data_IF_461985644507
#
_entry.id   IF_461985644507
#
_cell.length_a   1.000
_cell.length_b   1.000
_cell.length_c   1.000
_cell.angle_alpha   90.00
_cell.angle_beta   90.00
_cell.angle_gamma   90.00
#
_symmetry.space_group_name_H-M   'P 1'
#
loop_
_entity.id
_entity.type
_entity.pdbx_description
1 polymer ?
#
# COMPACT_ATOMS: atom_id res chain seq x y z
N UNK A 1 -6.92 2.49 -39.51
CA UNK A 1 -7.97 3.60 -38.94
C UNK A 1 -9.47 3.50 -40.14
N UNK A 2 -10.65 3.12 -39.72
CA UNK A 2 -11.27 2.89 -40.64
C UNK A 2 -11.74 4.74 -41.76
N UNK A 3 -11.38 4.55 -42.81
CA UNK A 3 -11.92 5.88 -43.15
C UNK A 3 -13.99 5.75 -43.04
N UNK A 4 -14.27 6.72 -42.10
CA UNK A 4 -15.50 7.01 -41.62
C UNK A 4 -15.82 8.33 -42.81
N UNK A 5 -16.64 7.68 -43.56
CA UNK A 5 -17.44 9.10 -44.33
C UNK A 5 -17.61 10.43 -43.44
N UNK A 6 -17.06 11.34 -43.78
CA UNK A 6 -17.02 12.38 -42.94
C UNK A 6 -18.42 13.08 -43.00
N UNK A 7 -19.80 12.61 -42.19
CA UNK A 7 -20.68 13.23 -42.27
C UNK A 7 -20.81 14.78 -42.02
N UNK A 8 -21.36 15.16 -43.42
CA UNK A 8 -21.20 16.69 -43.01
C UNK A 8 -23.01 17.34 -43.11
N UNK A 9 -23.00 18.27 -42.66
CA UNK A 9 -24.23 18.83 -42.11
C UNK A 9 -23.92 20.53 -43.04
N UNK A 10 -25.48 20.67 -43.33
CA UNK A 10 -25.59 21.71 -44.42
C UNK A 10 -26.28 23.08 -43.66
N UNK A 11 -25.52 23.79 -43.37
CA UNK A 11 -26.31 25.18 -43.05
C UNK A 11 -26.43 26.03 -43.90
N UNK A 12 -27.76 26.89 -44.41
CA UNK A 12 -28.45 27.23 -45.25
C UNK A 12 -28.67 28.47 -44.60
N UNK A 13 -28.95 29.58 -44.83
CA UNK A 13 -29.00 30.72 -44.26
C UNK A 13 -30.50 30.59 -44.08
N UNK A 14 -30.99 31.90 -42.55
CA UNK A 14 -32.42 31.60 -42.17
C UNK A 14 -33.24 31.68 -42.92
N UNK A 15 -33.90 30.72 -42.93
CA UNK A 15 -35.23 30.93 -43.71
C UNK A 15 -35.30 29.80 -44.96
N UNK A 16 -34.10 29.63 -45.21
CA UNK A 16 -33.69 28.92 -46.50
C UNK A 16 -33.96 27.17 -46.42
N UNK A 17 -33.82 26.37 -45.47
CA UNK A 17 -34.14 25.04 -45.22
C UNK A 17 -35.16 25.04 -44.84
N UNK A 18 -36.05 25.35 -44.47
CA UNK A 18 -37.47 25.93 -44.35
C UNK A 18 -38.12 25.52 -45.56
N UNK A 19 -37.76 26.53 -46.49
CA UNK A 19 -37.93 26.97 -47.86
C UNK A 19 -37.73 25.70 -48.83
N UNK A 20 -36.66 24.78 -48.75
CA UNK A 20 -36.26 23.84 -49.05
C UNK A 20 -37.02 22.73 -48.85
N UNK A 21 -37.28 22.66 -47.78
CA UNK A 21 -37.76 21.39 -47.40
C UNK A 21 -39.47 21.55 -47.80
N UNK A 22 -40.26 22.71 -47.85
CA UNK A 22 -41.32 22.60 -48.42
C UNK A 22 -41.83 22.73 -49.61
N UNK A 23 -40.45 23.73 -50.44
CA UNK A 23 -40.91 23.72 -51.59
C UNK A 23 -40.55 21.81 -52.34
N UNK A 24 -39.75 21.25 -51.50
CA UNK A 24 -39.26 19.45 -51.81
C UNK A 24 -40.82 18.46 -51.54
N UNK A 25 -41.27 18.77 -50.15
CA UNK A 25 -42.67 18.71 -50.50
C UNK A 25 -43.99 19.10 -51.50
N UNK A 26 -44.23 20.20 -52.09
CA UNK A 26 -44.47 20.40 -52.66
C UNK A 26 -44.53 19.73 -54.23
N UNK A 27 -43.07 19.87 -54.73
CA UNK A 27 -42.30 19.55 -56.06
C UNK A 27 -42.95 18.14 -56.61
N UNK A 28 -42.27 17.03 -55.23
CA UNK A 28 -42.51 15.39 -55.43
C UNK A 28 -43.78 14.69 -55.04
N UNK A 29 -45.06 15.94 -54.60
CA UNK A 29 -46.04 15.56 -53.88
C UNK A 29 -45.88 14.52 -52.94
N UNK A 30 -45.54 14.97 -51.97
CA UNK A 30 -45.39 14.06 -50.77
C UNK A 30 -45.80 14.40 -49.32
N UNK A 31 -46.02 13.97 -48.34
CA UNK A 31 -45.62 14.35 -47.30
C UNK A 31 -44.84 14.08 -46.50
N UNK A 32 -44.60 14.74 -45.03
CA UNK A 32 -43.68 14.43 -44.29
C UNK A 32 -43.18 12.87 -44.21
N UNK A 33 -43.85 12.52 -43.60
CA UNK A 33 -43.86 10.62 -43.44
C UNK A 33 -42.78 10.29 -44.92
N UNK A 34 -42.93 10.46 -45.63
CA UNK A 34 -43.00 9.53 -46.94
C UNK A 34 -41.13 10.26 -47.14
N UNK A 35 -41.33 11.77 -47.30
CA UNK A 35 -40.53 12.38 -47.40
C UNK A 35 -39.07 12.22 -46.46
N UNK A 36 -39.62 11.85 -45.42
CA UNK A 36 -38.88 11.37 -44.24
C UNK A 36 -37.99 9.73 -44.30
N UNK A 37 -38.82 9.03 -44.80
CA UNK A 37 -38.86 7.70 -45.07
C UNK A 37 -37.26 7.59 -46.58
N UNK A 38 -37.42 8.64 -47.23
CA UNK A 38 -36.98 8.78 -48.64
C UNK A 38 -35.34 9.21 -48.26
N UNK A 39 -35.34 9.75 -46.50
CA UNK A 39 -34.04 10.49 -46.18
C UNK A 39 -33.27 9.74 -45.34
N UNK A 40 -34.03 8.64 -45.09
CA UNK A 40 -33.68 7.48 -43.77
C UNK A 40 -33.96 7.75 -42.89
N UNK A 41 -34.88 8.99 -42.68
CA UNK A 41 -34.81 10.16 -41.30
C UNK A 41 -35.90 9.34 -40.25
N UNK A 42 -36.47 9.87 -39.29
CA UNK A 42 -37.68 9.79 -38.68
C UNK A 42 -38.42 11.06 -38.72
N UNK A 43 -39.95 10.84 -38.82
CA UNK A 43 -40.71 12.13 -39.05
C UNK A 43 -40.32 13.48 -38.29
N UNK A 44 -39.97 12.79 -36.72
CA UNK A 44 -39.14 14.05 -35.61
C UNK A 44 -38.10 14.79 -36.13
N UNK A 45 -37.04 14.30 -36.95
CA UNK A 45 -35.85 14.86 -37.54
C UNK A 45 -36.50 15.51 -38.87
N UNK A 46 -37.26 14.96 -39.96
CA UNK A 46 -37.57 16.22 -40.63
C UNK A 46 -38.33 17.32 -40.13
N UNK A 47 -39.34 16.95 -39.31
CA UNK A 47 -40.05 18.24 -38.36
C UNK A 47 -39.14 19.34 -37.82
N UNK A 48 -38.30 18.87 -37.08
CA UNK A 48 -37.18 19.76 -36.62
C UNK A 48 -36.16 20.26 -37.69
N UNK A 49 -35.62 19.91 -38.97
CA UNK A 49 -35.16 20.10 -40.12
C UNK A 49 -35.82 21.70 -40.56
N UNK A 50 -37.44 21.04 -40.73
CA UNK A 50 -38.40 21.79 -41.33
C UNK A 50 -38.46 23.40 -40.38
N UNK A 51 -38.09 23.14 -38.81
CA UNK A 51 -38.30 24.58 -37.89
C UNK A 51 -37.06 24.92 -37.74
N UNK A 52 -36.10 24.48 -38.72
CA UNK A 52 -34.58 25.44 -38.85
C UNK A 52 -33.96 25.09 -37.36
N UNK A 53 -34.81 23.73 -36.34
CA UNK A 53 -33.79 23.67 -34.99
C UNK A 53 -32.79 22.76 -35.26
N UNK A 54 -32.01 22.07 -36.01
CA UNK A 54 -31.51 21.23 -36.53
C UNK A 54 -30.78 21.61 -38.42
N UNK A 55 -29.67 21.49 -38.46
CA UNK A 55 -29.16 21.48 -39.80
C UNK A 55 -29.62 19.67 -40.72
N UNK A 56 -29.98 19.91 -42.08
CA UNK A 56 -29.94 18.97 -42.88
C UNK A 56 -29.04 18.37 -42.79
N UNK A 57 -28.58 16.77 -43.56
CA UNK A 57 -27.82 16.35 -43.24
C UNK A 57 -27.33 16.48 -44.84
N UNK A 58 -25.70 16.65 -45.15
CA UNK A 58 -25.29 16.28 -46.84
C UNK A 58 -26.19 15.19 -47.46
N UNK A 59 -25.96 14.12 -47.15
CA UNK A 59 -26.88 12.85 -47.27
C UNK A 59 -28.06 13.52 -47.78
N UNK A 60 -29.00 13.25 -46.77
CA UNK A 60 -30.22 13.69 -47.23
C UNK A 60 -30.92 14.73 -47.89
N UNK A 61 -30.24 15.66 -48.18
CA UNK A 61 -29.73 16.75 -49.20
C UNK A 61 -29.62 16.23 -50.83
N UNK A 62 -28.66 15.72 -50.55
CA UNK A 62 -28.26 14.93 -52.26
C UNK A 62 -29.71 14.08 -52.06
N UNK A 63 -30.07 12.88 -51.65
CA UNK A 63 -31.16 12.21 -51.97
C UNK A 63 -32.25 12.96 -52.06
N UNK A 64 -32.36 14.34 -51.86
CA UNK A 64 -34.04 15.25 -52.21
C UNK A 64 -33.78 15.85 -53.70
N UNK A 65 -32.16 16.31 -53.51
CA UNK A 65 -32.31 16.62 -54.97
C UNK A 65 -31.89 16.22 -56.17
N UNK A 66 -31.38 14.76 -55.88
CA UNK A 66 -31.55 13.51 -56.97
C UNK A 66 -32.73 12.93 -56.97
N UNK A 67 -34.16 12.97 -56.03
CA UNK A 67 -35.44 12.44 -56.64
C UNK A 67 -35.97 13.67 -57.05
N UNK A 68 -35.61 15.47 -56.73
CA UNK A 68 -36.41 16.61 -57.81
C UNK A 68 -35.29 16.35 -59.39
N UNK A 69 -34.75 15.92 -59.64
CA UNK A 69 -33.80 16.23 -60.42
C UNK A 69 -33.09 17.63 -60.57
N UNK A 70 -33.01 17.85 -59.67
CA UNK A 70 -32.18 19.67 -59.40
C UNK A 70 -30.86 19.41 -58.86
N UNK A 71 -30.07 20.28 -59.17
CA UNK A 71 -28.77 20.60 -58.96
C UNK A 71 -28.76 20.72 -57.59
N UNK A 72 -27.81 20.58 -56.62
CA UNK A 72 -27.55 21.11 -55.20
C UNK A 72 -27.43 22.75 -55.48
N UNK A 73 -28.41 23.53 -54.03
CA UNK A 73 -28.08 24.95 -54.10
C UNK A 73 -26.70 25.01 -53.63
N UNK A 74 -26.28 26.40 -54.65
CA UNK A 74 -25.44 26.80 -54.47
C UNK A 74 -24.52 27.39 -53.42
N UNK A 75 -25.52 28.62 -52.66
CA UNK A 75 -25.69 29.10 -51.34
C UNK A 75 -25.77 28.05 -49.76
N UNK A 76 -24.35 27.54 -49.55
CA UNK A 76 -24.73 26.53 -48.89
C UNK A 76 -23.42 26.23 -48.04
N UNK A 77 -23.48 26.47 -46.52
CA UNK A 77 -22.30 25.97 -46.12
C UNK A 77 -22.08 24.70 -45.12
N UNK A 78 -20.95 24.12 -45.54
CA UNK A 78 -20.89 22.63 -44.84
C UNK A 78 -20.11 22.88 -43.73
N UNK A 79 -21.02 21.92 -42.41
CA UNK A 79 -20.39 22.09 -41.37
C UNK A 79 -20.42 20.50 -40.98
N UNK A 80 -19.01 20.07 -40.34
CA UNK A 80 -18.74 18.70 -39.82
C UNK A 80 -19.69 18.52 -38.93
N UNK A 81 -20.54 17.19 -39.20
CA UNK A 81 -21.69 16.24 -37.72
C UNK A 81 -21.58 16.52 -36.35
N UNK A 82 -20.21 16.98 -35.74
CA UNK A 82 -20.31 17.50 -34.38
C UNK A 82 -19.58 18.92 -34.12
N UNK A 83 -20.25 19.93 -35.01
CA UNK A 83 -19.69 21.44 -35.35
C UNK A 83 -20.32 21.98 -33.83
N UNK A 84 -21.27 21.46 -33.49
CA UNK A 84 -21.75 22.30 -32.28
C UNK A 84 -21.51 21.30 -30.56
N UNK A 85 -20.92 20.43 -30.39
CA UNK A 85 -20.27 19.54 -29.44
C UNK A 85 -19.48 20.44 -28.43
N UNK A 86 -18.39 21.26 -28.81
CA UNK A 86 -17.48 21.42 -27.91
C UNK A 86 -18.09 22.90 -27.21
N UNK A 87 -19.11 23.55 -28.13
CA UNK A 87 -20.24 24.73 -27.58
C UNK A 87 -21.34 24.06 -26.73
N UNK A 88 -21.55 22.68 -26.59
CA UNK A 88 -22.71 22.62 -26.27
C UNK A 88 -22.08 21.62 -24.98
N UNK A 89 -21.17 21.28 -24.83
CA UNK A 89 -20.21 20.57 -24.05
C UNK A 89 -19.42 21.69 -22.58
N UNK A 90 -19.43 22.88 -23.30
CA UNK A 90 -19.09 23.78 -22.35
C UNK A 90 -20.16 24.34 -21.83
N UNK A 91 -21.67 24.67 -22.52
CA UNK A 91 -22.88 25.04 -21.66
C UNK A 91 -23.38 23.77 -20.69
N UNK A 92 -23.21 22.87 -20.92
CA UNK A 92 -23.34 21.70 -19.89
C UNK A 92 -21.73 21.39 -18.82
N UNK A 93 -20.99 21.65 -18.98
CA UNK A 93 -19.82 21.82 -18.10
C UNK A 93 -20.02 23.06 -17.11
N UNK A 94 -20.71 24.13 -17.62
CA UNK A 94 -21.04 25.93 -16.91
C UNK A 94 -22.45 25.37 -15.82
N UNK A 95 -23.23 24.55 -16.41
CA UNK A 95 -24.52 24.54 -16.26
C UNK A 95 -24.15 23.50 -14.64
N UNK A 96 -23.27 22.36 -15.02
CA UNK A 96 -22.79 21.26 -14.06
C UNK A 96 -22.31 21.91 -12.74
N UNK A 97 -21.27 22.69 -13.31
CA UNK A 97 -20.51 23.85 -12.13
C UNK A 97 -21.49 24.56 -11.35
N UNK A 98 -22.53 25.22 -11.84
CA UNK A 98 -23.76 26.00 -11.00
C UNK A 98 -24.47 24.82 -10.23
N UNK A 99 -25.27 24.16 -10.58
CA UNK A 99 -25.87 23.06 -9.97
C UNK A 99 -24.76 22.27 -8.83
N UNK A 100 -23.81 21.68 -9.05
CA UNK A 100 -22.93 20.76 -7.95
C UNK A 100 -21.66 21.45 -7.65
N UNK A 101 -21.17 23.02 -7.78
CA UNK A 101 -19.78 23.40 -7.90
C UNK A 101 -18.75 22.80 -9.02
N UNK A 102 -17.56 22.93 -8.25
CA UNK A 102 -15.96 22.65 -9.41
C UNK A 102 -16.03 20.97 -8.87
N UNK A 103 -16.14 20.41 -9.63
CA UNK A 103 -15.79 19.18 -9.80
C UNK A 103 -14.31 18.90 -9.21
N UNK A 104 -14.34 16.99 -7.83
CA UNK A 104 -12.83 17.20 -7.43
C UNK A 104 -12.40 18.46 -6.25
N UNK A 105 -13.37 19.20 -5.72
CA UNK A 105 -12.89 19.81 -4.44
C UNK A 105 -12.61 19.05 -3.09
N UNK A 106 -11.80 19.71 -2.53
CA UNK A 106 -11.92 19.07 -1.51
C UNK A 106 -13.27 18.45 -0.37
N UNK A 107 -13.71 19.05 -0.47
CA UNK A 107 -15.13 18.86 0.23
C UNK A 107 -16.45 17.74 -0.28
N UNK A 108 -16.17 17.90 -2.04
CA UNK A 108 -16.95 16.43 -2.99
C UNK A 108 -15.99 15.62 -2.60
N UNK A 109 -14.72 15.31 -2.48
CA UNK A 109 -14.24 14.26 -2.54
C UNK A 109 -14.13 13.79 -1.08
N UNK A 110 -14.60 14.56 -0.04
CA UNK A 110 -14.32 13.94 1.23
C UNK A 110 -16.20 13.05 1.73
N UNK A 111 -17.10 14.16 0.58
CA UNK A 111 -18.17 13.15 0.93
C UNK A 111 -18.17 12.07 0.12
N UNK A 112 -17.72 12.13 -1.24
CA UNK A 112 -17.63 10.67 -2.12
C UNK A 112 -17.19 9.62 -1.33
N UNK A 113 -15.71 9.94 -0.33
CA UNK A 113 -15.30 8.95 0.60
C UNK A 113 -16.33 8.54 1.27
N UNK A 114 -17.12 9.19 2.59
CA UNK A 114 -18.06 8.81 3.02
C UNK A 114 -19.38 8.17 2.94
N UNK A 115 -19.75 8.84 1.88
CA UNK A 115 -20.79 7.95 0.91
C UNK A 115 -20.29 6.38 0.56
N UNK A 116 -19.42 6.27 -0.25
CA UNK A 116 -18.65 4.80 -0.20
C UNK A 116 -18.63 3.92 0.82
N UNK A 117 -17.59 4.86 2.18
CA UNK A 117 -17.90 4.17 3.37
C UNK A 117 -18.68 3.59 3.67
N UNK A 118 -19.47 4.30 4.30
CA UNK A 118 -21.00 4.19 4.18
C UNK A 118 -22.38 3.01 3.59
N UNK A 119 -22.06 2.74 1.98
CA UNK A 119 -22.13 2.21 1.32
C UNK A 119 -21.32 0.81 2.06
N UNK A 120 -20.27 0.45 1.78
CA UNK A 120 -19.03 -0.54 2.06
C UNK A 120 -19.33 -0.78 3.72
N UNK A 121 -20.05 -0.02 4.40
CA UNK A 121 -20.59 -0.54 6.03
C UNK A 121 -22.04 -1.81 5.97
N UNK A 122 -22.82 -0.64 5.09
CA UNK A 122 -24.21 -1.26 4.97
C UNK A 122 -24.57 -3.00 3.82
N UNK A 123 -23.60 -2.87 3.17
CA UNK A 123 -23.16 -3.79 2.23
C UNK A 123 -21.47 -4.55 2.01
N UNK A 124 -21.12 -5.09 3.35
CA UNK A 124 -19.95 -5.55 3.46
C UNK A 124 -19.48 -6.34 2.65
N UNK A 125 -20.72 -7.57 1.79
CA UNK A 125 -20.05 -8.66 0.42
C UNK A 125 -19.37 -7.52 -0.66
N UNK A 126 -20.38 -6.45 -0.91
CA UNK A 126 -19.81 -5.70 -2.11
C UNK A 126 -18.12 -5.34 -2.06
N UNK A 127 -17.82 -4.93 -1.16
CA UNK A 127 -16.25 -4.88 -0.96
C UNK A 127 -15.64 -5.99 -1.64
N UNK A 128 -15.56 -7.04 -1.60
CA UNK A 128 -15.30 -8.14 -2.17
C UNK A 128 -15.32 -8.10 -3.85
N UNK A 129 -16.81 -7.86 -3.94
CA UNK A 129 -17.20 -8.00 -5.30
C UNK A 129 -16.10 -6.89 -6.19
N UNK A 130 -15.99 -5.75 -5.72
CA UNK A 130 -15.48 -5.01 -6.40
C UNK A 130 -13.87 -4.57 -5.43
N UNK A 131 -13.42 -5.99 -5.55
CA UNK A 131 -12.10 -6.03 -5.21
C UNK A 131 -11.37 -5.19 -4.51
N UNK A 132 -11.96 -4.48 -3.38
CA UNK A 132 -11.01 -3.33 -2.53
C UNK A 132 -10.39 -4.30 -1.58
N UNK A 133 -9.16 -3.94 -1.34
CA UNK A 133 -8.56 -4.34 0.21
C UNK A 133 -9.22 -3.95 1.16
N UNK A 134 -9.30 -5.08 1.59
CA UNK A 134 -9.96 -5.58 3.29
C UNK A 134 -8.69 -5.38 4.12
N UNK A 135 -8.75 -5.70 5.18
CA UNK A 135 -7.51 -5.55 5.91
C UNK A 135 -7.44 -7.40 6.09
N UNK A 136 -6.07 -8.00 6.29
CA UNK A 136 -5.28 -9.54 6.38
C UNK A 136 -6.40 -9.44 7.67
N UNK A 137 -6.85 -10.45 7.61
CA UNK A 137 -7.22 -11.20 8.67
C UNK A 137 -5.86 -12.00 9.59
N UNK A 138 -5.85 -12.34 10.96
CA UNK A 138 -4.44 -12.60 11.94
C UNK A 138 -5.34 -13.67 12.47
N UNK A 139 -4.19 -13.87 13.25
CA UNK A 139 -4.29 -15.06 14.53
C UNK A 139 -3.75 -13.80 15.58
N UNK A 140 -4.46 -13.97 16.28
CA UNK A 140 -4.00 -13.22 17.93
C UNK A 140 -3.95 -14.24 19.21
N UNK A 141 -2.18 -14.15 18.74
CA UNK A 141 -1.69 -15.05 19.80
C UNK A 141 -1.89 -14.49 21.38
N UNK A 142 -2.40 -15.47 22.13
CA UNK A 142 -2.03 -15.04 23.53
C UNK A 142 -0.64 -15.03 23.69
N UNK A 143 -0.43 -14.07 25.59
CA UNK A 143 1.10 -13.57 25.99
C UNK A 143 1.74 -15.12 26.26
N UNK A 144 2.87 -15.45 25.69
CA UNK A 144 3.41 -16.14 25.56
C UNK A 144 4.88 -15.84 25.21
N UNK A 145 5.96 -17.13 25.88
CA UNK A 145 7.21 -16.94 25.06
C UNK A 145 7.56 -16.88 24.04
N UNK A 146 7.10 -17.63 23.09
CA UNK A 146 7.36 -17.31 21.73
C UNK A 146 6.96 -15.61 21.37
N UNK A 147 5.36 -14.98 21.67
CA UNK A 147 5.66 -13.48 21.70
C UNK A 147 6.36 -12.66 22.38
N UNK A 148 6.71 -13.32 23.12
CA UNK A 148 7.73 -12.17 24.82
C UNK A 148 9.00 -12.10 23.45
N UNK A 149 9.54 -13.17 23.16
CA UNK A 149 10.25 -13.80 21.95
C UNK A 149 10.25 -12.41 20.47
N UNK A 150 8.96 -12.77 19.95
CA UNK A 150 9.31 -11.87 18.89
C UNK A 150 8.99 -10.40 19.25
N UNK A 151 8.70 -9.89 20.26
CA UNK A 151 8.67 -8.75 20.57
C UNK A 151 10.14 -8.14 21.15
N UNK A 152 10.86 -9.03 21.53
CA UNK A 152 12.11 -8.82 21.67
C UNK A 152 13.26 -8.55 20.53
N UNK A 153 13.04 -9.38 19.58
CA UNK A 153 13.23 -9.03 17.75
C UNK A 153 12.84 -7.51 17.68
N UNK A 154 11.28 -7.24 18.22
CA UNK A 154 10.88 -5.98 17.32
C UNK A 154 11.57 -4.71 17.55
N UNK A 155 12.05 -4.93 19.35
CA UNK A 155 12.67 -3.78 20.12
C UNK A 155 14.02 -3.73 19.48
N UNK A 156 15.15 -4.94 18.83
CA UNK A 156 15.92 -4.83 18.82
C UNK A 156 16.31 -4.35 17.14
N UNK A 157 15.46 -4.75 16.34
CA UNK A 157 16.24 -4.84 14.56
C UNK A 157 14.85 -4.41 13.66
N UNK A 158 13.76 -4.67 14.73
CA UNK A 158 11.93 -4.42 13.93
C UNK A 158 11.84 -2.78 13.71
N UNK A 159 11.01 -2.23 13.26
CA UNK A 159 10.70 -1.24 12.49
C UNK A 159 8.61 -0.88 12.04
N UNK A 160 8.25 0.55 12.61
CA UNK A 160 7.12 0.49 11.79
C UNK A 160 7.16 1.96 11.69
N UNK A 161 7.11 2.02 10.48
CA UNK A 161 7.23 3.43 9.87
C UNK A 161 6.18 4.07 9.68
N UNK A 162 4.80 3.37 9.17
CA UNK A 162 4.22 3.55 8.02
C UNK A 162 2.68 3.00 8.68
N UNK A 163 2.36 2.50 9.79
CA UNK A 163 1.24 2.17 10.61
C UNK A 163 0.17 1.22 10.00
N UNK A 164 1.09 0.39 8.85
CA UNK A 164 0.40 -0.57 7.92
C UNK A 164 1.36 -1.52 7.82
N UNK A 165 2.28 -1.35 7.91
CA UNK A 165 3.79 -2.53 7.58
C UNK A 165 4.86 -2.26 8.96
N UNK A 166 5.16 -3.91 9.09
CA UNK A 166 6.61 -3.32 10.19
C UNK A 166 7.48 -4.23 8.71
N UNK A 167 8.64 -3.96 9.57
CA UNK A 167 9.78 -4.64 9.05
C UNK A 167 11.08 -4.92 10.44
N UNK A 168 11.61 -6.38 9.82
CA UNK A 168 12.87 -6.79 10.85
C UNK A 168 13.99 -6.79 9.55
N UNK A 169 15.02 -6.26 10.05
CA UNK A 169 16.26 -5.90 9.45
C UNK A 169 17.20 -6.99 9.63
N UNK A 170 17.75 -7.89 8.82
CA UNK A 170 18.61 -8.70 9.63
C UNK A 170 19.82 -8.45 8.35
N UNK A 171 20.90 -9.40 8.29
CA UNK A 171 22.40 -9.34 7.74
C UNK A 171 22.49 -10.41 6.54
N UNK A 172 22.69 -10.42 5.76
CA UNK A 172 22.20 -11.17 4.68
C UNK A 172 23.41 -12.67 5.09
N UNK A 173 24.50 -11.94 5.23
CA UNK A 173 25.87 -13.44 5.05
C UNK A 173 25.33 -13.77 6.50
N UNK A 174 25.45 -13.31 7.46
CA UNK A 174 25.90 -13.55 8.73
C UNK A 174 24.04 -13.90 9.31
N UNK A 175 23.11 -13.64 9.13
CA UNK A 175 22.07 -13.81 9.69
C UNK A 175 20.33 -14.39 9.12
N UNK A 176 21.19 -15.05 7.67
CA UNK A 176 19.96 -15.55 6.27
C UNK A 176 19.34 -17.11 7.67
N UNK A 177 19.49 -17.63 7.95
CA UNK A 177 19.44 -18.71 8.87
C UNK A 177 18.20 -18.27 10.11
N UNK A 178 18.74 -17.45 10.45
CA UNK A 178 18.19 -16.42 11.68
C UNK A 178 16.82 -16.10 11.08
N UNK A 179 16.77 -15.11 9.64
CA UNK A 179 15.77 -14.88 9.25
C UNK A 179 14.48 -15.57 8.85
N UNK A 180 14.91 -17.22 8.21
CA UNK A 180 14.18 -18.05 8.17
C UNK A 180 13.76 -18.31 9.53
N UNK A 181 14.08 -18.14 10.67
CA UNK A 181 13.21 -18.64 11.75
C UNK A 181 12.23 -17.50 12.26
N UNK A 182 12.76 -16.49 11.86
CA UNK A 182 11.70 -15.01 11.86
C UNK A 182 10.50 -15.07 11.08
N UNK A 183 10.87 -15.61 10.22
CA UNK A 183 9.52 -15.77 9.26
C UNK A 183 8.36 -17.16 9.57
N UNK A 184 9.93 -18.12 10.28
CA UNK A 184 8.12 -18.66 10.66
C UNK A 184 7.52 -19.05 12.06
N UNK A 185 8.30 -18.12 12.98
CA UNK A 185 7.73 -17.76 13.93
C UNK A 185 6.68 -16.33 13.88
N UNK A 186 6.66 -15.74 12.70
CA UNK A 186 6.06 -14.68 12.53
C UNK A 186 4.32 -15.59 11.93
N UNK A 187 4.75 -17.02 11.26
CA UNK A 187 3.61 -17.56 10.81
C UNK A 187 2.90 -18.23 11.89
N UNK A 188 3.94 -18.96 12.35
CA UNK A 188 3.04 -19.41 14.11
C UNK A 188 1.95 -18.45 14.58
N UNK A 189 2.45 -17.35 14.96
CA UNK A 189 2.00 -16.65 15.86
C UNK A 189 0.84 -16.07 15.25
N UNK A 190 0.80 -15.74 14.07
CA UNK A 190 -0.14 -14.39 13.31
C UNK A 190 -0.86 -15.61 12.43
N UNK A 191 -0.42 -16.63 11.61
CA UNK A 191 -0.82 -17.04 10.54
C UNK A 191 -0.71 -16.20 9.23
N UNK A 192 -0.08 -15.42 9.20
CA UNK A 192 0.49 -14.71 8.26
C UNK A 192 1.93 -14.43 7.21
N UNK A 193 2.25 -15.07 6.19
CA UNK A 193 3.73 -14.93 5.81
C UNK A 193 4.36 -13.79 5.45
N UNK A 194 5.20 -13.71 5.37
CA UNK A 194 6.20 -12.64 5.08
C UNK A 194 7.17 -12.84 4.43
N UNK A 195 7.41 -11.51 3.61
CA UNK A 195 8.02 -11.29 2.18
C UNK A 195 9.65 -10.82 2.95
N UNK A 196 10.58 -11.49 2.10
CA UNK A 196 12.10 -10.82 2.57
C UNK A 196 11.91 -10.39 1.69
N UNK A 197 13.01 -9.05 1.28
CA UNK A 197 13.45 -7.92 0.68
C UNK A 197 15.11 -8.11 1.02
N UNK A 198 15.73 -8.58 -0.13
CA UNK A 198 17.20 -8.21 0.25
C UNK A 198 17.45 -6.92 -0.85
N UNK A 199 18.65 -6.48 0.01
CA UNK A 199 19.26 -5.21 -0.52
C UNK A 199 20.58 -5.16 -0.77
N UNK A 200 20.82 -5.88 -1.58
CA UNK A 200 22.61 -6.38 -2.13
C UNK A 200 23.33 -5.34 -1.57
N UNK A 201 23.19 -3.95 -2.50
CA UNK A 201 24.04 -2.77 -2.37
C UNK A 201 24.57 -2.63 -0.72
N UNK A 202 24.04 -3.19 0.75
CA UNK A 202 24.13 -2.83 1.67
C UNK A 202 24.40 -4.31 2.24
N UNK A 203 24.37 -5.39 2.12
CA UNK A 203 24.70 -6.43 1.93
C UNK A 203 23.58 -6.64 3.72
N UNK A 204 22.37 -6.59 3.36
CA UNK A 204 21.34 -6.71 4.11
C UNK A 204 20.28 -7.16 3.65
N UNK A 205 18.82 -7.21 4.62
CA UNK A 205 17.76 -8.23 3.98
C UNK A 205 16.64 -6.97 5.16
N UNK A 206 15.10 -7.50 4.81
CA UNK A 206 14.31 -6.62 5.62
C UNK A 206 13.50 -8.06 5.12
N UNK A 207 12.47 -8.71 6.73
CA UNK A 207 11.72 -8.85 6.41
C UNK A 207 10.28 -8.61 6.62
N UNK A 208 9.61 -8.40 5.89
CA UNK A 208 8.38 -7.29 5.78
C UNK A 208 7.15 -8.19 6.10
N UNK A 209 6.25 -7.61 6.49
CA UNK A 209 4.92 -7.94 7.26
C UNK A 209 4.22 -6.61 6.30
N UNK A 210 2.87 -6.67 5.22
CA UNK A 210 2.31 -6.01 5.67
C UNK A 210 1.18 -6.60 5.91
N UNK A 211 0.49 -5.77 7.14
CA UNK A 211 -0.95 -6.03 7.98
C UNK A 211 -1.34 -5.37 9.15
N UNK A 212 -2.39 -3.92 8.97
CA UNK A 212 -2.67 -3.58 9.83
C UNK A 212 -2.75 -3.90 11.26
N UNK A 213 -4.15 -4.81 11.03
CA UNK A 213 -4.57 -5.34 12.27
C UNK A 213 -3.36 -6.37 12.81
N UNK A 214 -2.09 -6.62 12.64
CA UNK A 214 -0.88 -6.61 13.19
C UNK A 214 -0.26 -5.68 13.45
N UNK A 215 -0.23 -4.48 12.72
CA UNK A 215 0.54 -2.98 13.49
C UNK A 215 0.07 -2.67 14.77
N UNK A 216 -1.20 -2.70 14.60
CA UNK A 216 -2.46 -2.62 15.50
C UNK A 216 -2.03 -3.33 16.75
N UNK A 217 -2.08 -4.70 16.85
CA UNK A 217 -1.82 -5.78 17.84
C UNK A 217 -0.36 -5.61 18.64
N UNK A 218 0.28 -4.95 17.82
CA UNK A 218 2.14 -4.30 18.18
C UNK A 218 2.27 -3.54 18.64
N UNK A 219 1.67 -2.84 18.75
CA UNK A 219 1.25 -1.51 19.39
C UNK A 219 0.12 -2.22 20.69
N UNK A 220 -0.16 -2.31 20.12
CA UNK A 220 -1.25 -2.81 21.99
C UNK A 220 -0.38 -3.76 23.21
N UNK A 221 0.62 -4.34 22.46
CA UNK A 221 1.43 -4.94 23.06
C UNK A 221 2.79 -4.57 23.36
N UNK A 222 3.05 -3.06 23.58
CA UNK A 222 3.91 -2.25 23.81
C UNK A 222 5.21 -1.95 22.83
N UNK A 223 5.12 -2.43 21.59
CA UNK A 223 5.74 -1.48 20.62
C UNK A 223 5.57 -0.11 19.87
N UNK A 224 6.10 0.37 20.06
CA UNK A 224 6.26 2.33 19.32
C UNK A 224 6.30 2.40 18.06
N UNK A 225 5.37 2.87 17.49
CA UNK A 225 5.84 3.43 15.89
C UNK A 225 6.81 4.52 16.11
N UNK A 226 7.82 5.15 14.89
CA UNK A 226 8.52 5.83 14.53
C UNK A 226 10.23 5.53 15.29
N UNK A 227 10.64 7.06 15.56
CA UNK A 227 12.32 6.59 16.08
C UNK A 227 12.15 6.12 17.91
N UNK A 228 12.74 4.73 17.45
CA UNK A 228 12.80 4.08 19.03
C UNK A 228 13.85 4.77 20.03
N UNK A 229 15.20 5.41 19.46
CA UNK A 229 15.28 6.67 20.51
C UNK A 229 14.92 7.18 21.11
N UNK A 230 14.41 8.30 20.39
CA UNK A 230 13.32 9.37 20.71
C UNK A 230 12.22 8.91 21.75
N UNK A 231 11.71 7.71 21.53
CA UNK A 231 10.54 7.27 22.06
C UNK A 231 10.98 6.17 23.33
N UNK A 232 12.39 6.58 24.01
CA UNK A 232 12.95 5.38 24.99
C UNK A 232 12.12 4.36 25.15
N UNK A 233 12.38 3.79 24.31
CA UNK A 233 11.52 2.17 24.06
C UNK A 233 12.07 1.61 25.61
N UNK A 234 11.50 0.76 26.33
CA UNK A 234 11.49 -0.53 26.99
C UNK A 234 10.65 -1.76 26.89
N UNK A 235 11.16 -2.78 27.58
CA UNK A 235 10.25 -3.74 27.51
C UNK A 235 8.99 -3.71 28.24
N UNK A 236 8.00 -3.72 27.61
CA UNK A 236 6.52 -4.12 28.05
C UNK A 236 6.41 -4.84 29.31
N UNK A 237 5.74 -3.98 30.21
CA UNK A 237 5.09 -4.77 31.53
C UNK A 237 4.75 -5.91 31.73
N UNK A 238 4.09 -6.16 30.88
CA UNK A 238 3.48 -7.79 30.84
C UNK A 238 4.63 -8.63 30.60
N UNK A 239 5.70 -8.29 29.71
CA UNK A 239 7.22 -9.43 29.70
C UNK A 239 7.66 -9.13 31.06
N UNK A 240 7.60 -7.84 31.91
CA UNK A 240 8.64 -8.13 32.96
C UNK A 240 8.09 -8.69 33.94
N UNK A 241 6.65 -8.92 33.69
CA UNK A 241 6.19 -10.06 35.31
C UNK A 241 6.14 -11.37 34.81
N UNK A 242 6.90 -11.78 34.26
CA UNK A 242 7.00 -13.41 34.02
C UNK A 242 8.64 -13.50 33.45
N UNK A 243 8.80 -14.57 34.90
CA UNK A 243 10.50 -14.79 33.95
C UNK A 243 10.54 -15.30 32.80
N UNK A 244 9.80 -16.33 32.77
CA UNK A 244 9.52 -16.78 31.26
C UNK A 244 9.52 -16.09 30.44
N UNK A 245 8.90 -14.89 30.53
CA UNK A 245 8.57 -13.68 29.49
C UNK A 245 9.86 -12.74 29.42
N UNK A 246 10.41 -12.56 30.16
CA UNK A 246 11.75 -11.84 30.76
C UNK A 246 13.06 -12.97 29.55
N UNK A 247 13.25 -13.88 29.83
CA UNK A 247 14.26 -15.00 29.15
C UNK A 247 13.77 -14.78 27.79
N UNK A 248 12.95 -15.18 27.84
CA UNK A 248 12.59 -15.20 25.98
C UNK A 248 12.24 -14.06 25.21
N UNK A 249 12.27 -12.67 25.75
CA UNK A 249 12.19 -11.13 25.21
C UNK A 249 13.83 -11.20 25.43
N UNK A 250 14.60 -11.71 26.20
CA UNK A 250 16.01 -11.48 26.34
C UNK A 250 16.96 -12.12 25.44
N UNK A 251 16.37 -13.37 25.17
CA UNK A 251 17.09 -14.47 23.65
C UNK A 251 16.49 -13.45 22.57
N UNK A 252 15.70 -12.52 22.27
CA UNK A 252 15.24 -11.62 21.20
C UNK A 252 15.51 -10.66 21.17
N UNK A 253 16.05 -10.06 22.04
CA UNK A 253 16.77 -9.01 22.04
C UNK A 253 18.72 -9.14 21.74
N UNK A 254 18.97 -10.18 22.67
CA UNK A 254 20.45 -10.19 22.43
C UNK A 254 20.97 -11.18 20.90
N UNK A 255 19.74 -11.78 20.08
CA UNK A 255 19.80 -11.82 18.72
C UNK A 255 19.92 -11.33 17.63
N UNK A 256 19.06 -10.03 17.94
CA UNK A 256 19.94 -9.21 17.20
C UNK A 256 20.99 -8.23 17.62
N UNK A 257 20.32 -7.24 18.63
CA UNK A 257 21.27 -6.21 19.19
C UNK A 257 22.30 -6.80 20.00
N UNK A 258 22.64 -8.11 20.28
CA UNK A 258 23.53 -8.88 21.21
C UNK A 258 24.82 -9.08 19.98
N UNK A 259 25.82 -8.96 20.82
CA UNK A 259 26.95 -9.79 19.96
C UNK A 259 27.90 -11.01 20.73
N UNK A 260 28.47 -11.96 20.30
CA UNK A 260 29.30 -12.71 21.04
C UNK A 260 31.00 -12.56 20.31
N UNK A 261 31.58 -12.00 20.67
CA UNK A 261 33.26 -12.14 20.02
C UNK A 261 34.20 -12.39 21.26
N UNK A 262 35.05 -13.45 20.55
CA UNK A 262 36.51 -13.60 20.87
C UNK A 262 37.60 -12.73 21.36
N UNK A 263 37.96 -12.24 22.62
CA UNK A 263 39.36 -11.51 23.04
C UNK A 263 40.50 -11.94 23.65
N UNK A 264 41.61 -12.04 22.68
CA UNK A 264 42.60 -12.15 22.95
C UNK A 264 43.62 -11.66 23.43
N UNK A 265 44.52 -12.24 24.36
CA UNK A 265 45.55 -10.59 24.27
C UNK A 265 46.95 -11.99 24.93
N UNK A 266 48.07 -11.00 24.57
CA UNK A 266 49.63 -11.89 25.15
C UNK A 266 49.89 -11.82 26.60
N UNK A 267 50.13 -12.48 27.52
CA UNK A 267 50.39 -11.82 28.95
C UNK A 267 51.59 -12.91 28.93
N UNK A 268 52.84 -12.36 29.26
CA UNK A 268 54.26 -12.70 29.55
C UNK A 268 54.60 -14.22 28.97
N UNK A 269 53.93 -14.44 27.37
CA UNK A 269 54.49 -14.82 26.30
C UNK A 269 53.00 -15.88 26.60
N UNK A 270 51.98 -15.81 26.88
CA UNK A 270 51.33 -17.01 27.16
C UNK A 270 49.55 -16.16 26.14
N UNK A 271 49.56 -16.89 25.33
CA UNK A 271 48.08 -16.58 24.58
C UNK A 271 46.63 -16.76 25.11
N UNK A 272 45.94 -16.04 25.63
CA UNK A 272 44.95 -16.55 26.71
C UNK A 272 43.74 -15.92 25.88
N UNK A 273 42.73 -16.48 25.34
CA UNK A 273 41.68 -16.43 24.51
C UNK A 273 40.22 -16.19 25.41
N UNK A 274 39.45 -15.56 25.30
CA UNK A 274 38.18 -15.40 26.00
C UNK A 274 36.81 -15.21 25.26
N UNK A 275 35.73 -15.46 25.22
CA UNK A 275 34.28 -15.46 24.77
C UNK A 275 33.85 -14.75 25.59
N UNK A 276 33.29 -13.41 24.76
CA UNK A 276 32.48 -12.12 25.53
C UNK A 276 31.48 -12.11 24.99
N UNK A 277 30.44 -11.79 25.55
CA UNK A 277 29.27 -11.01 25.33
C UNK A 277 28.55 -9.59 25.62
N UNK A 278 28.11 -9.13 24.38
CA UNK A 278 28.05 -7.84 24.76
C UNK A 278 26.49 -7.67 24.19
N UNK A 279 25.60 -6.82 24.65
CA UNK A 279 24.19 -6.21 24.26
C UNK A 279 24.55 -4.41 24.37
N UNK A 280 24.23 -3.93 22.82
CA UNK A 280 24.30 -2.18 22.80
C UNK A 280 22.78 -1.81 22.38
N UNK A 281 22.48 -0.77 23.22
CA UNK A 281 21.12 -0.01 22.94
C UNK A 281 21.42 1.09 23.08
N UNK A 282 20.80 2.14 22.55
CA UNK A 282 20.69 3.78 22.66
C UNK A 282 19.80 3.96 23.66
N UNK A 283 18.62 2.91 23.98
CA UNK A 283 17.80 3.58 24.85
C UNK A 283 18.00 3.08 26.30
N UNK A 284 18.03 3.75 27.25
CA UNK A 284 18.92 4.15 28.69
C UNK A 284 17.63 2.92 29.38
N UNK A 285 15.93 2.89 29.33
CA UNK A 285 15.16 2.28 29.86
C UNK A 285 15.52 0.48 29.19
N UNK A 286 16.04 0.28 27.88
CA UNK A 286 16.24 -1.01 27.52
C UNK A 286 17.53 -1.43 28.22
N UNK A 287 18.59 -0.69 28.19
CA UNK A 287 19.43 -1.00 28.96
C UNK A 287 19.30 -1.47 30.82
N UNK A 288 18.62 -0.61 31.33
CA UNK A 288 18.48 -0.77 32.36
C UNK A 288 17.47 -2.07 32.33
N UNK A 289 16.71 -2.49 31.79
CA UNK A 289 15.62 -3.82 31.93
C UNK A 289 16.33 -4.72 31.65
N UNK A 290 17.46 -4.79 30.75
CA UNK A 290 18.50 -5.80 30.02
C UNK A 290 19.63 -6.21 31.29
N UNK A 291 20.10 -5.19 32.07
CA UNK A 291 20.67 -5.53 33.14
C UNK A 291 19.81 -6.48 34.28
N UNK A 292 18.91 -5.81 34.79
CA UNK A 292 17.96 -6.01 35.90
C UNK A 292 17.57 -7.76 35.47
N UNK A 293 16.98 -7.54 34.08
CA UNK A 293 16.92 -9.18 33.63
C UNK A 293 17.84 -10.57 33.42
N UNK A 294 19.18 -9.83 33.74
CA UNK A 294 20.38 -10.68 33.49
C UNK A 294 20.87 -10.79 35.29
N UNK A 295 20.29 -9.74 35.50
CA UNK A 295 20.73 -9.98 37.09
C UNK A 295 19.68 -11.15 37.73
N UNK A 296 18.47 -10.73 37.64
CA UNK A 296 17.54 -11.75 38.13
C UNK A 296 17.45 -13.27 37.84
N UNK A 297 18.06 -13.64 36.68
CA UNK A 297 18.61 -14.51 35.73
C UNK A 297 19.76 -15.18 37.11
N UNK A 298 20.34 -14.82 37.75
CA UNK A 298 21.53 -14.97 38.55
C UNK A 298 22.60 -14.66 37.31
N UNK A 299 22.79 -13.53 36.71
CA UNK A 299 24.48 -13.30 36.02
C UNK A 299 24.45 -12.01 36.73
N UNK A 300 25.97 -11.45 36.14
CA UNK A 300 26.81 -10.81 36.80
C UNK A 300 27.09 -9.71 35.42
N UNK A 301 26.13 -8.74 34.63
CA UNK A 301 26.37 -7.92 33.72
C UNK A 301 27.59 -6.95 34.73
N UNK A 302 27.68 -6.68 33.91
CA UNK A 302 28.92 -4.65 33.59
C UNK A 302 28.57 -3.89 32.44
N UNK A 303 28.25 -3.00 33.32
CA UNK A 303 28.26 -2.23 32.33
C UNK A 303 29.37 -0.90 32.29
N UNK A 304 30.62 -1.46 31.47
CA UNK A 304 31.50 -0.20 31.29
C UNK A 304 31.47 0.48 30.46
N UNK A 305 30.29 0.42 29.33
CA UNK A 305 30.02 2.02 28.45
C UNK A 305 28.70 1.85 28.86
N UNK A 306 28.63 3.51 28.25
CA UNK A 306 27.47 4.18 28.24
C UNK A 306 26.14 3.72 27.57
N UNK A 307 26.69 3.28 26.55
CA UNK A 307 25.53 2.28 25.81
C UNK A 307 25.24 1.12 26.02
N UNK A 308 25.90 0.18 26.67
CA UNK A 308 26.57 -1.16 26.59
C UNK A 308 26.09 -2.10 27.49
N UNK A 309 25.73 -3.49 27.89
CA UNK A 309 26.02 -4.09 28.74
C UNK A 309 26.95 -5.69 28.14
N UNK A 310 27.73 -5.79 29.60
CA UNK A 310 28.75 -7.18 29.07
C UNK A 310 29.05 -8.17 29.94
N UNK A 311 28.65 -8.92 29.03
CA UNK A 311 29.33 -11.08 29.88
C UNK A 311 30.71 -11.14 29.67
N UNK A 312 31.81 -11.00 30.92
CA UNK A 312 33.11 -11.08 30.32
C UNK A 312 33.48 -12.65 30.81
N UNK A 313 32.91 -13.35 31.31
CA UNK A 313 33.76 -14.90 31.72
C UNK A 313 32.96 -15.75 31.19
N UNK A 314 33.30 -17.23 31.10
CA UNK A 314 33.09 -18.02 30.39
C UNK A 314 31.91 -18.70 31.00
N UNK A 315 31.90 -18.72 32.58
CA UNK A 315 31.07 -19.31 33.31
C UNK A 315 29.86 -18.37 33.29
N UNK A 316 29.92 -17.50 33.45
CA UNK A 316 28.35 -16.45 33.06
C UNK A 316 28.06 -16.92 31.26
N UNK A 317 28.88 -17.20 30.56
CA UNK A 317 28.19 -17.36 28.64
C UNK A 317 27.98 -18.97 29.58
N UNK A 318 28.62 -19.73 29.57
CA UNK A 318 27.74 -21.51 30.36
C UNK A 318 26.51 -20.54 30.96
N UNK A 319 26.32 -20.13 31.97
CA UNK A 319 25.01 -19.94 32.44
C UNK A 319 24.03 -19.16 31.39
N UNK A 320 24.61 -17.78 30.76
CA UNK A 320 23.30 -17.80 30.02
C UNK A 320 22.98 -18.79 29.02
N UNK A 321 24.18 -19.54 28.18
CA UNK A 321 23.27 -20.54 27.17
C UNK A 321 22.77 -21.18 27.59
N UNK A 322 22.84 -21.95 29.26
CA UNK A 322 22.29 -23.04 29.49
C UNK A 322 20.27 -22.25 30.23
N UNK A 323 20.52 -21.06 30.36
CA UNK A 323 19.25 -20.32 30.82
C UNK A 323 18.53 -19.84 29.39
N UNK A 324 19.24 -18.89 29.01
CA UNK A 324 18.87 -18.10 27.84
C UNK A 324 18.73 -19.00 26.28
N UNK A 325 19.99 -19.38 26.11
CA UNK A 325 20.64 -19.70 24.60
C UNK A 325 20.09 -19.07 23.29
N UNK A 326 20.36 -18.96 22.56
CA UNK A 326 20.43 -18.29 21.13
C UNK A 326 18.98 -19.23 20.11
N UNK A 327 18.32 -18.57 19.40
CA UNK A 327 17.55 -18.88 18.38
C UNK A 327 18.14 -18.20 17.02
N UNK A 328 19.51 -17.49 17.37
CA UNK A 328 20.33 -17.17 16.09
C UNK A 328 21.35 -18.41 16.15
N UNK A 329 21.46 -19.01 15.22
CA UNK A 329 22.62 -19.85 14.94
C UNK A 329 24.24 -19.55 14.62
N UNK A 330 23.75 -18.33 14.33
CA UNK A 330 25.43 -17.56 14.45
C UNK A 330 25.99 -17.68 15.61
N UNK A 331 25.68 -17.14 16.94
CA UNK A 331 26.32 -16.98 17.92
C UNK A 331 26.34 -18.38 18.88
N UNK A 332 24.80 -19.38 18.74
CA UNK A 332 25.22 -20.88 18.77
C UNK A 332 27.02 -21.50 18.11
N UNK A 333 26.86 -21.03 17.47
CA UNK A 333 28.02 -21.41 16.41
C UNK A 333 29.39 -21.50 17.11
N UNK A 334 29.23 -19.63 17.12
CA UNK A 334 30.36 -19.06 18.00
C UNK A 334 30.74 -19.56 19.50
N UNK A 335 29.91 -19.52 20.09
CA UNK A 335 30.43 -20.56 21.93
C UNK A 335 30.50 -21.97 21.07
N UNK A 336 29.73 -22.88 20.46
CA UNK A 336 30.15 -23.75 20.36
C UNK A 336 31.57 -23.98 19.84
N UNK A 337 32.02 -23.08 19.03
CA UNK A 337 33.41 -23.44 18.21
C UNK A 337 34.56 -22.62 19.37
N UNK A 338 33.90 -21.62 20.30
CA UNK A 338 35.06 -21.92 21.23
C UNK A 338 35.20 -22.65 21.82
N UNK A 339 34.17 -23.33 22.85
CA UNK A 339 34.11 -24.46 23.55
C UNK A 339 34.83 -25.79 23.29
N UNK A 340 35.08 -25.80 21.79
CA UNK A 340 35.65 -27.53 21.64
C UNK A 340 36.91 -26.21 21.45
N UNK A 341 37.53 -25.17 21.27
CA UNK A 341 38.91 -24.87 20.93
C UNK A 341 39.64 -24.49 22.24
N UNK A 342 38.80 -24.48 23.42
CA UNK A 342 39.47 -24.98 24.69
C UNK A 342 39.89 -26.29 25.20
#
# INVERSE_FOLDING_TARGET
>A
MKNVKQVLRVKFDSGKQREFIEQSLITLDTKIPELAKMCNVCERTLRDWKREKYNISFGSLKTICDKKGMGIPKDIGLLPEYWSTKKASKLGGKRYVELYGLPGTEAGRSKGGRVAQEIFRSNPGLRKEVALKSRKKIKYPKKSAALAEFIGIMLGDGGMGNGYQFKVSFNRKADLEYADYIQRLISRLFGVSSTVKIREKYGSGDIIVSSRNLVEFLIDHGIKEGNKVAGRIDIPQWIKSSKKYKIACLRGLVDTDGCFYSHSYVVNGGKYNYLKMCFTSYSVPLLESVTAILEDIGLRPKNTAKNRVYLYSLDQLNKYFKKVGSSNPRYSNIYNNFCKSL
#
